data_IF_925511258862
#
_entry.id   IF_925511258862
#
_cell.length_a   1.000
_cell.length_b   1.000
_cell.length_c   1.000
_cell.angle_alpha   90.00
_cell.angle_beta   90.00
_cell.angle_gamma   90.00
#
_symmetry.space_group_name_H-M   'P 1'
#
loop_
_entity.id
_entity.type
_entity.pdbx_description
1 polymer ?
#
# COMPACT_ATOMS: atom_id res chain seq x y z
N UNK A 1 15.01 -11.29 1.40
CA UNK A 1 13.89 -11.75 1.22
C UNK A 1 12.61 -11.24 0.50
N UNK A 2 12.25 -11.52 -0.56
CA UNK A 2 11.67 -10.65 -1.24
C UNK A 2 10.06 -11.03 -1.07
N UNK A 3 9.29 -10.06 -0.46
CA UNK A 3 7.57 -10.28 -0.49
C UNK A 3 6.70 -10.14 -1.37
N UNK A 4 6.17 -11.19 -1.79
CA UNK A 4 4.78 -11.15 -2.75
C UNK A 4 3.78 -10.14 -2.32
N UNK A 5 4.39 -8.98 -2.82
CA UNK A 5 3.00 -7.89 -2.55
C UNK A 5 1.65 -8.56 -2.87
N UNK A 6 1.44 -9.46 -4.11
CA UNK A 6 0.10 -9.75 -4.35
C UNK A 6 -0.51 -10.65 -3.25
N UNK A 7 0.35 -11.21 -2.01
CA UNK A 7 -0.01 -12.30 -0.91
C UNK A 7 -0.21 -11.07 -0.28
N UNK A 8 0.60 -10.02 0.34
CA UNK A 8 0.23 -9.61 1.48
C UNK A 8 -0.90 -8.89 1.62
N UNK A 9 -1.48 -8.16 0.21
CA UNK A 9 -2.69 -7.46 -0.01
C UNK A 9 -4.02 -7.98 0.36
N UNK A 10 -3.61 -9.54 0.49
CA UNK A 10 -4.58 -10.32 0.45
C UNK A 10 -4.68 -11.05 1.55
N UNK A 11 -4.13 -10.61 2.90
CA UNK A 11 -4.18 -10.97 4.04
C UNK A 11 -5.48 -10.54 4.68
N UNK A 12 -5.64 -10.61 5.89
CA UNK A 12 -6.75 -9.80 6.37
C UNK A 12 -5.92 -8.48 7.03
N UNK A 13 -6.75 -7.81 7.46
CA UNK A 13 -5.54 -6.30 7.93
C UNK A 13 -5.01 -6.85 9.24
N UNK A 14 -5.75 -7.47 10.30
CA UNK A 14 -5.16 -7.50 11.26
C UNK A 14 -3.89 -8.42 11.29
N UNK A 15 -3.59 -9.08 10.20
CA UNK A 15 -2.71 -10.28 9.79
C UNK A 15 -1.45 -9.26 8.94
N UNK A 16 -2.26 -8.64 8.03
CA UNK A 16 -0.91 -7.19 7.73
C UNK A 16 0.02 -6.63 8.89
N UNK A 17 -1.02 -6.09 9.46
CA UNK A 17 -0.66 -5.39 10.60
C UNK A 17 0.54 -6.13 11.58
N UNK A 18 0.17 -6.71 11.81
CA UNK A 18 1.04 -7.90 13.10
C UNK A 18 2.11 -8.25 11.94
N UNK A 19 2.06 -8.60 10.71
CA UNK A 19 3.50 -8.92 10.10
C UNK A 19 4.27 -6.98 10.06
N UNK A 20 3.61 -6.11 9.75
CA UNK A 20 4.28 -5.06 9.48
C UNK A 20 5.17 -4.33 10.63
N UNK A 21 4.20 -4.83 11.74
CA UNK A 21 4.73 -4.57 13.10
C UNK A 21 5.83 -5.42 13.51
N UNK A 22 5.79 -7.04 12.86
CA UNK A 22 7.03 -7.73 12.79
C UNK A 22 8.58 -7.11 12.26
N UNK A 23 8.30 -6.48 11.13
CA UNK A 23 9.50 -5.42 10.30
C UNK A 23 9.73 -4.36 10.83
N UNK A 24 8.50 -3.71 11.31
CA UNK A 24 9.03 -2.35 12.52
C UNK A 24 9.88 -2.51 13.24
N UNK A 25 9.98 -3.87 14.21
CA UNK A 25 10.78 -4.16 15.48
C UNK A 25 11.68 -4.89 14.84
N UNK A 26 11.54 -6.02 13.89
CA UNK A 26 13.02 -6.83 13.31
C UNK A 26 13.89 -6.49 12.50
N UNK A 27 12.63 -5.89 11.33
CA UNK A 27 13.86 -5.48 10.33
C UNK A 27 12.87 -4.39 9.31
N UNK A 28 13.44 -3.23 9.99
CA UNK A 28 13.27 -2.01 9.39
C UNK A 28 13.62 -1.60 7.98
N UNK A 29 14.80 -2.04 7.71
CA UNK A 29 15.07 -2.20 6.52
C UNK A 29 14.61 -2.72 5.37
N UNK A 30 13.49 -4.24 5.61
CA UNK A 30 12.77 -5.16 5.00
C UNK A 30 11.44 -3.95 4.99
N UNK A 31 10.97 -3.59 5.84
CA UNK A 31 9.75 -2.37 5.46
C UNK A 31 10.02 -1.44 5.05
N UNK A 32 10.89 -0.54 4.68
CA UNK A 32 11.37 0.26 3.84
C UNK A 32 11.36 -0.34 2.51
N UNK A 33 12.37 -1.66 1.83
CA UNK A 33 12.07 -1.99 0.75
C UNK A 33 10.75 -2.02 0.26
N UNK A 34 9.70 -3.11 1.55
CA UNK A 34 8.17 -3.37 0.65
C UNK A 34 7.62 -1.89 0.38
N UNK A 35 7.60 -1.25 1.54
CA UNK A 35 6.82 0.18 1.09
C UNK A 35 7.45 1.17 -0.04
N UNK A 36 8.75 0.89 -0.62
CA UNK A 36 8.86 1.43 -1.48
C UNK A 36 8.47 0.73 -2.88
N UNK A 37 7.84 -0.65 -2.73
CA UNK A 37 7.18 -0.95 -3.74
C UNK A 37 5.57 -0.98 -4.12
N UNK A 38 5.45 -0.24 -3.36
CA UNK A 38 4.03 0.15 -2.59
C UNK A 38 4.03 1.82 -3.30
N UNK A 39 4.77 2.38 -3.27
CA UNK A 39 4.84 3.77 -3.89
C UNK A 39 4.36 4.64 -2.70
N UNK A 40 5.07 4.10 -1.76
CA UNK A 40 5.41 5.11 -0.16
C UNK A 40 6.82 5.00 0.42
N UNK A 41 7.41 6.53 0.09
CA UNK A 41 8.43 6.81 0.71
C UNK A 41 8.96 6.97 2.05
N UNK A 42 9.97 6.58 2.41
CA UNK A 42 10.42 6.54 3.97
C UNK A 42 9.94 7.73 4.67
N UNK A 43 10.21 9.28 3.89
CA UNK A 43 9.82 10.46 4.45
C UNK A 43 7.59 10.01 5.01
N UNK A 44 7.44 9.67 4.27
CA UNK A 44 5.50 9.87 4.14
C UNK A 44 5.87 8.36 5.66
N UNK A 45 6.34 7.19 5.50
CA UNK A 45 6.18 6.20 6.71
C UNK A 45 6.53 6.97 8.11
N UNK A 46 8.13 7.91 8.05
CA UNK A 46 8.27 8.68 9.26
C UNK A 46 7.20 9.46 9.64
N UNK A 47 6.93 10.31 9.00
CA UNK A 47 5.79 11.26 9.19
C UNK A 47 4.76 10.43 9.97
N UNK A 48 4.40 9.71 9.66
CA UNK A 48 3.07 8.89 10.08
C UNK A 48 3.64 7.87 11.99
N UNK A 49 5.19 7.51 11.48
CA UNK A 49 5.44 7.14 13.15
C UNK A 49 5.68 7.92 14.02
N UNK A 50 5.50 9.60 13.23
CA UNK A 50 5.94 10.68 13.74
C UNK A 50 4.68 11.34 14.84
N UNK A 51 3.58 11.04 13.57
CA UNK A 51 2.36 12.01 14.35
C UNK A 51 1.14 11.04 15.20
N UNK A 52 1.40 9.78 15.22
CA UNK A 52 0.57 8.65 16.44
C UNK A 52 1.62 7.81 17.11
N UNK A 53 2.16 8.63 17.86
CA UNK A 53 3.00 7.79 18.93
C UNK A 53 2.32 6.27 19.62
N UNK A 54 0.83 6.83 20.01
CA UNK A 54 0.19 5.98 20.40
C UNK A 54 -0.40 5.10 19.96
N UNK A 55 -0.43 4.88 18.70
CA UNK A 55 -1.02 4.35 17.48
C UNK A 55 -0.79 3.14 17.36
N UNK A 56 -0.96 1.83 17.18
CA UNK A 56 -0.28 0.62 16.36
C UNK A 56 0.25 1.43 15.13
N UNK A 57 1.39 1.49 14.99
CA UNK A 57 2.12 1.89 13.55
C UNK A 57 2.00 0.66 12.63
N UNK A 58 1.78 -0.65 12.90
CA UNK A 58 1.40 -1.78 11.63
C UNK A 58 -0.27 -1.73 11.16
N UNK A 59 -1.17 -1.38 12.03
CA UNK A 59 -2.13 -1.12 11.87
C UNK A 59 -2.14 0.12 10.87
N UNK A 60 -1.94 1.51 10.61
CA UNK A 60 -2.02 2.76 10.42
C UNK A 60 -1.37 1.55 9.08
N UNK A 61 0.03 1.55 8.55
CA UNK A 61 0.52 1.42 7.36
C UNK A 61 -0.37 0.32 6.43
N UNK A 62 -0.60 -0.92 7.54
CA UNK A 62 -1.49 -1.92 6.60
C UNK A 62 -3.06 -1.24 6.41
N UNK A 63 -3.65 -0.07 6.63
CA UNK A 63 -4.27 0.86 6.40
C UNK A 63 -4.14 1.83 4.84
N UNK A 64 -3.11 2.27 5.62
CA UNK A 64 -2.24 2.82 3.91
C UNK A 64 -1.98 1.68 2.91
N UNK A 65 -1.83 0.35 2.91
CA UNK A 65 -1.41 -0.23 2.01
C UNK A 65 -2.72 -1.05 1.54
N UNK A 66 -3.88 -1.33 1.99
CA UNK A 66 -4.95 -1.47 1.38
C UNK A 66 -6.07 -0.62 0.88
N UNK A 67 -5.55 1.28 1.06
CA UNK A 67 -6.08 1.95 0.40
C UNK A 67 -5.56 2.45 -0.60
N UNK A 68 -3.86 2.25 -1.26
CA UNK A 68 -3.70 1.98 -2.19
C UNK A 68 -3.68 1.28 -3.27
N UNK A 69 -3.95 0.45 -3.17
CA UNK A 69 -4.58 -1.17 -3.87
C UNK A 69 -5.79 -0.72 -4.15
N UNK A 70 -6.44 -0.37 -3.49
CA UNK A 70 -7.58 -0.17 -3.96
C UNK A 70 -8.10 1.20 -4.65
N UNK A 71 -7.19 2.25 -4.62
CA UNK A 71 -7.01 3.54 -5.57
C UNK A 71 -6.60 2.66 -6.97
N UNK A 72 -5.48 1.82 -6.89
CA UNK A 72 -5.01 1.25 -8.22
C UNK A 72 -6.17 0.24 -8.99
N UNK A 73 -7.08 -0.37 -8.08
CA UNK A 73 -8.06 -1.24 -8.64
C UNK A 73 -9.23 -0.10 -9.21
N UNK A 74 -9.56 0.93 -8.64
CA UNK A 74 -10.33 1.41 -8.89
C UNK A 74 -9.96 2.73 -10.31
N UNK A 75 -8.78 3.03 -10.34
CA UNK A 75 -8.54 3.60 -11.21
C UNK A 75 -8.14 2.68 -12.82
N UNK A 76 -7.92 1.47 -12.37
CA UNK A 76 -8.19 0.74 -13.95
C UNK A 76 -9.00 0.12 -13.77
N UNK A 77 -10.45 0.17 -12.87
CA UNK A 77 -11.68 0.25 -13.82
C UNK A 77 -12.60 1.84 -14.50
N UNK A 78 -11.87 2.56 -13.86
CA UNK A 78 -12.45 4.26 -14.62
C UNK A 78 -11.44 4.01 -15.97
N UNK A 79 -10.59 3.43 -16.09
CA UNK A 79 -9.49 3.14 -17.04
C UNK A 79 -10.30 2.41 -18.51
N UNK A 80 -10.47 1.36 -17.68
CA UNK A 80 -11.58 0.50 -18.49
C UNK A 80 -12.81 0.79 -19.21
N UNK A 81 -13.39 1.18 -18.04
CA UNK A 81 -14.72 2.08 -18.47
C UNK A 81 -14.62 3.33 -19.61
N UNK A 82 -13.54 4.25 -19.33
CA UNK A 82 -13.21 4.96 -20.40
C UNK A 82 -12.42 4.86 -21.90
N UNK A 83 -12.62 3.19 -21.68
CA UNK A 83 -11.99 2.68 -23.46
C UNK A 83 -13.37 2.89 -24.12
N UNK A 84 -14.37 2.91 -24.07
CA UNK A 84 -15.34 3.86 -24.67
C UNK A 84 -15.08 4.94 -25.15
N UNK A 85 -14.09 5.39 -25.85
CA UNK A 85 -13.78 6.34 -27.27
C UNK A 85 -15.07 5.94 -28.03
N UNK A 86 -15.77 6.96 -28.35
CA UNK A 86 -16.91 7.25 -29.23
C UNK A 86 -15.82 7.53 -30.34
N UNK A 87 -16.02 6.54 -31.54
CA UNK A 87 -15.65 6.36 -32.54
C UNK A 87 -15.30 7.86 -33.76
N UNK A 88 -15.85 8.70 -32.66
CA UNK A 88 -15.84 9.85 -33.72
C UNK A 88 -15.19 11.09 -33.37
N UNK A 89 -13.75 10.71 -32.50
CA UNK A 89 -12.85 11.86 -32.86
C UNK A 89 -11.50 11.28 -33.28
N UNK A 90 -11.48 10.67 -34.13
CA UNK A 90 -10.17 10.10 -34.47
C UNK A 90 -9.80 11.40 -35.98
N UNK A 91 -9.17 12.43 -35.77
CA UNK A 91 -8.95 13.30 -36.65
C UNK A 91 -7.44 13.66 -37.18
#
# INVERSE_FOLDING_TARGET
MEYDIRQLVQREPAELAAFLNELINRDFGGLIRLLYRLDISETKLRSILADLPQEDAGVLIASLILEREAQKQKSREEFKQSGEIPEDERW
#
